data_IF_450420134697
#
_entry.id   IF_450420134697
#
_cell.length_a   1.000
_cell.length_b   1.000
_cell.length_c   1.000
_cell.angle_alpha   90.00
_cell.angle_beta   90.00
_cell.angle_gamma   90.00
#
_symmetry.space_group_name_H-M   'P 1'
#
loop_
_entity.id
_entity.type
_entity.pdbx_description
1 polymer ?
#
# COMPACT_ATOMS: atom_id res chain seq x y z
N UNK A 1 12.26 -10.82 -22.37
CA UNK A 1 12.80 -11.51 -21.75
C UNK A 1 13.89 -11.05 -20.01
N UNK A 2 12.94 -11.37 -19.08
CA UNK A 2 13.34 -10.55 -17.77
C UNK A 2 14.94 -10.72 -16.90
N UNK A 3 16.07 -10.10 -16.82
CA UNK A 3 17.47 -10.57 -16.18
C UNK A 3 16.85 -10.72 -15.37
N UNK A 4 17.25 -12.10 -14.35
CA UNK A 4 17.41 -12.24 -12.72
C UNK A 4 18.14 -11.51 -11.89
N UNK A 5 18.92 -10.96 -12.58
CA UNK A 5 20.14 -9.79 -11.86
C UNK A 5 19.01 -8.86 -11.38
N UNK A 6 17.72 -8.60 -12.31
CA UNK A 6 16.36 -7.44 -12.14
C UNK A 6 15.22 -7.88 -11.11
N UNK A 7 15.53 -8.47 -10.69
CA UNK A 7 14.63 -9.44 -9.88
C UNK A 7 14.94 -9.47 -8.15
N UNK A 8 14.00 -9.11 -7.32
CA UNK A 8 14.08 -8.38 -6.07
C UNK A 8 13.47 -9.98 -5.77
N UNK A 9 13.36 -10.69 -5.08
CA UNK A 9 12.81 -12.25 -4.92
C UNK A 9 11.95 -12.08 -4.01
N UNK A 10 12.16 -11.04 -2.81
CA UNK A 10 12.07 -11.05 -0.85
C UNK A 10 12.32 -9.27 -0.62
N UNK A 11 10.59 -9.02 -1.07
CA UNK A 11 10.74 -7.31 -0.28
C UNK A 11 9.75 -7.07 0.48
N UNK A 12 9.93 -6.99 2.05
CA UNK A 12 9.21 -6.97 2.90
C UNK A 12 8.00 -5.82 3.06
N UNK A 13 8.62 -4.63 2.53
CA UNK A 13 7.76 -3.73 2.02
C UNK A 13 6.29 -4.24 1.48
N UNK A 14 6.27 -5.18 0.51
CA UNK A 14 4.98 -5.79 -0.18
C UNK A 14 4.51 -6.81 0.83
N UNK A 15 5.00 -6.84 1.53
CA UNK A 15 4.23 -8.31 2.77
C UNK A 15 3.02 -7.97 2.66
N UNK A 16 1.93 -9.14 3.06
CA UNK A 16 0.73 -8.79 3.57
C UNK A 16 0.68 -7.85 4.46
N UNK A 17 -0.85 -7.09 4.30
CA UNK A 17 -0.73 -6.70 5.97
C UNK A 17 -1.40 -7.13 6.84
N UNK A 18 -0.73 -7.06 8.12
CA UNK A 18 -1.29 -7.67 9.13
C UNK A 18 -2.46 -7.44 9.79
N UNK A 19 -3.47 -7.84 10.11
CA UNK A 19 -4.78 -8.68 10.11
C UNK A 19 -5.01 -8.61 11.56
N UNK A 20 -4.54 -8.84 12.60
CA UNK A 20 -4.30 -8.94 13.67
C UNK A 20 -5.52 -10.09 14.27
N UNK A 21 -6.56 -10.00 15.07
CA UNK A 21 -7.38 -10.56 15.70
C UNK A 21 -7.79 -11.78 13.71
N UNK A 22 -7.76 -11.23 13.10
CA UNK A 22 -8.88 -11.16 11.81
C UNK A 22 -7.82 -13.00 11.03
N UNK A 23 -6.54 -12.48 11.18
CA UNK A 23 -5.61 -13.59 11.14
C UNK A 23 -5.85 -15.38 10.75
N UNK A 24 -6.08 -15.89 9.81
CA UNK A 24 -6.59 -17.26 9.38
C UNK A 24 -8.07 -17.27 9.44
N UNK A 25 -8.65 -16.21 9.67
CA UNK A 25 -10.55 -15.94 9.36
C UNK A 25 -11.15 -15.87 8.22
N UNK A 26 -11.93 -16.75 8.08
CA UNK A 26 -12.27 -16.57 5.91
C UNK A 26 -12.99 -15.63 6.02
N UNK A 27 -12.15 -15.62 4.75
CA UNK A 27 -12.05 -13.78 4.42
C UNK A 27 -13.42 -13.17 4.25
N UNK A 28 -14.47 -14.05 3.53
CA UNK A 28 -15.81 -13.70 3.40
C UNK A 28 -16.49 -13.19 4.71
N UNK A 29 -15.72 -13.28 6.32
CA UNK A 29 -16.28 -13.12 7.39
C UNK A 29 -15.61 -11.54 7.82
N UNK A 30 -14.12 -11.79 8.00
CA UNK A 30 -13.29 -10.53 7.91
C UNK A 30 -13.62 -9.59 6.82
N UNK A 31 -13.01 -9.68 6.01
CA UNK A 31 -12.84 -8.92 4.82
C UNK A 31 -13.93 -7.65 5.28
N UNK A 32 -15.29 -7.76 5.21
CA UNK A 32 -16.63 -7.04 5.12
C UNK A 32 -16.28 -6.14 6.87
N UNK A 33 -15.86 -6.71 7.60
CA UNK A 33 -15.31 -6.07 9.38
C UNK A 33 -13.94 -5.28 9.17
N UNK A 34 -13.26 -5.82 8.58
CA UNK A 34 -11.96 -4.81 8.32
C UNK A 34 -12.08 -3.60 7.58
N UNK A 35 -12.62 -3.69 6.51
CA UNK A 35 -13.11 -2.30 5.13
C UNK A 35 -14.23 -1.76 5.79
N UNK A 36 -15.62 -1.58 6.56
CA UNK A 36 -16.07 -1.02 7.75
C UNK A 36 -14.61 -0.20 8.37
N UNK A 37 -14.03 -0.81 9.28
CA UNK A 37 -13.35 -0.10 10.04
C UNK A 37 -12.56 0.71 9.28
N UNK A 38 -11.67 0.18 8.34
CA UNK A 38 -10.34 1.21 7.46
C UNK A 38 -11.16 2.76 6.42
N UNK A 39 -12.39 2.33 6.11
CA UNK A 39 -13.15 3.21 6.02
C UNK A 39 -14.02 4.24 6.87
N UNK A 40 -13.59 3.87 8.12
CA UNK A 40 -14.15 5.11 8.75
C UNK A 40 -13.19 5.86 9.76
N UNK A 41 -12.07 4.73 9.51
CA UNK A 41 -10.55 5.64 10.09
C UNK A 41 -9.48 4.50 9.65
N UNK A 42 -8.74 5.22 8.47
CA UNK A 42 -7.77 4.73 8.17
C UNK A 42 -5.90 4.47 9.09
N UNK A 43 -6.39 5.20 10.58
CA UNK A 43 -5.39 4.86 11.08
C UNK A 43 -5.86 4.01 12.23
N UNK A 44 -6.80 3.47 12.33
CA UNK A 44 -7.10 1.96 13.09
C UNK A 44 -6.46 1.26 12.72
N UNK A 45 -5.68 0.48 14.39
CA UNK A 45 -5.24 -0.98 14.13
C UNK A 45 -6.23 -1.70 14.29
N UNK A 46 -6.16 -2.81 13.90
CA UNK A 46 -6.78 -4.19 14.41
C UNK A 46 -6.43 -4.66 15.73
N UNK A 47 -7.37 -4.95 16.19
CA UNK A 47 -7.06 -5.89 17.51
C UNK A 47 -5.83 -6.78 17.59
N UNK A 48 -4.57 -6.81 18.28
CA UNK A 48 -3.63 -7.92 18.37
C UNK A 48 -4.58 -9.65 18.69
N UNK A 49 -3.84 -9.96 17.84
CA UNK A 49 -3.98 -11.63 18.48
C UNK A 49 -3.28 -11.92 19.24
N UNK A 50 -3.42 -13.23 19.87
CA UNK A 50 -2.59 -14.01 21.10
C UNK A 50 -1.27 -14.40 20.56
N UNK A 51 -0.65 -14.48 19.69
CA UNK A 51 0.19 -15.24 18.74
C UNK A 51 1.35 -14.19 18.37
N UNK A 52 1.04 -12.91 18.63
CA UNK A 52 2.19 -11.76 18.09
C UNK A 52 2.12 -11.42 16.72
N UNK A 53 0.58 -11.62 15.70
CA UNK A 53 0.61 -11.46 14.51
C UNK A 53 0.32 -9.34 14.60
N UNK A 54 1.40 -9.51 13.25
CA UNK A 54 1.13 -8.16 13.09
C UNK A 54 -0.55 -7.27 12.56
N UNK A 55 -0.64 -6.33 13.25
CA UNK A 55 -1.85 -5.43 13.55
C UNK A 55 -1.62 -3.83 12.54
N UNK A 56 -1.56 -4.11 11.42
CA UNK A 56 -1.56 -2.66 10.08
C UNK A 56 -3.34 -1.57 10.21
N UNK A 57 -2.45 -0.74 10.92
CA UNK A 57 -3.57 0.17 9.87
C UNK A 57 -3.47 0.37 8.42
N UNK A 58 -4.40 0.76 7.67
CA UNK A 58 -3.85 1.37 6.24
C UNK A 58 -3.15 2.98 6.25
N UNK A 59 -2.54 3.25 7.16
CA UNK A 59 -1.58 4.24 7.47
C UNK A 59 -0.51 3.71 7.71
N UNK A 60 -0.42 2.67 8.28
CA UNK A 60 0.91 1.91 8.62
C UNK A 60 1.50 1.41 7.24
N UNK A 61 0.58 0.73 6.73
CA UNK A 61 0.63 0.39 5.15
C UNK A 61 0.93 1.66 4.16
N UNK A 62 0.70 2.58 4.56
CA UNK A 62 1.10 3.72 3.46
C UNK A 62 2.63 4.14 3.78
N UNK A 63 2.62 4.17 5.00
CA UNK A 63 4.22 4.90 5.87
C UNK A 63 5.03 4.10 5.18
N UNK A 64 5.21 2.60 4.63
CA UNK A 64 5.56 1.54 4.16
C UNK A 64 5.63 1.68 2.42
N UNK A 65 4.48 1.85 2.15
CA UNK A 65 4.60 2.19 0.57
C UNK A 65 5.05 3.23 0.14
N UNK A 66 4.61 4.39 1.24
CA UNK A 66 6.25 5.72 1.17
C UNK A 66 7.40 5.21 1.14
N UNK A 67 8.72 4.36 2.06
CA UNK A 67 9.62 4.12 2.03
C UNK A 67 10.33 2.93 0.76
N UNK A 68 9.11 2.37 0.17
CA UNK A 68 8.92 1.40 -0.99
C UNK A 68 9.26 2.57 -1.96
N UNK A 69 8.95 3.22 -2.11
CA UNK A 69 8.69 4.34 -3.36
C UNK A 69 9.56 5.24 -3.33
N UNK A 70 10.34 5.29 -2.27
CA UNK A 70 11.46 5.97 -2.22
C UNK A 70 13.13 5.32 -2.31
N UNK A 71 12.98 4.85 -1.99
CA UNK A 71 14.11 2.91 -2.03
C UNK A 71 14.15 3.05 -3.81
N UNK A 72 13.06 2.43 -4.58
CA UNK A 72 12.59 2.20 -5.95
C UNK A 72 13.49 3.58 -6.79
N UNK A 73 12.68 4.58 -6.49
CA UNK A 73 13.45 5.89 -7.01
C UNK A 73 14.53 6.29 -6.74
N UNK A 74 14.93 5.77 -5.64
CA UNK A 74 16.46 5.91 -6.00
C UNK A 74 18.07 5.00 -6.42
N UNK A 75 16.88 3.82 -6.52
CA UNK A 75 17.92 2.51 -6.95
C UNK A 75 17.55 2.06 -8.43
N UNK A 76 16.44 2.15 -9.36
CA UNK A 76 15.91 2.29 -10.48
C UNK A 76 15.41 3.15 -11.19
N UNK A 77 16.02 4.66 -11.01
CA UNK A 77 15.59 5.28 -11.96
C UNK A 77 15.92 5.38 -13.60
N UNK A 78 14.73 5.90 -13.70
CA UNK A 78 14.29 6.04 -15.50
C UNK A 78 14.42 3.74 -15.36
N UNK A 79 13.64 3.45 -15.30
CA UNK A 79 13.17 1.98 -15.38
C UNK A 79 11.89 1.50 -15.31
N UNK A 80 10.77 1.05 -16.24
CA UNK A 80 9.84 0.41 -15.81
C UNK A 80 9.71 -0.92 -14.62
N UNK A 81 9.01 -0.79 -13.82
CA UNK A 81 9.05 -1.34 -12.42
C UNK A 81 7.54 -2.22 -12.45
N UNK A 82 7.64 -3.31 -12.24
CA UNK A 82 6.42 -4.24 -11.64
C UNK A 82 6.49 -4.52 -10.53
N UNK A 83 5.45 -4.21 -9.75
CA UNK A 83 5.64 -4.47 -7.92
C UNK A 83 4.32 -5.64 -8.27
N UNK A 84 4.63 -6.78 -7.30
CA UNK A 84 4.19 -7.86 -7.24
C UNK A 84 3.74 -7.84 -5.88
N UNK A 85 2.44 -8.09 -5.17
CA UNK A 85 2.12 -8.34 -4.09
C UNK A 85 1.26 -9.35 -3.51
N UNK A 86 1.21 -9.85 -2.74
CA UNK A 86 0.12 -11.06 -2.01
C UNK A 86 -1.02 -10.65 -1.76
N UNK A 87 -1.23 -9.48 -1.41
CA UNK A 87 -2.83 -8.93 -1.29
C UNK A 87 -3.30 -7.42 -2.07
N UNK A 88 -4.61 -7.24 -2.33
CA UNK A 88 -4.70 -5.78 -2.71
C UNK A 88 -4.59 -4.54 -1.73
N UNK A 89 -4.37 -4.81 -0.98
CA UNK A 89 -4.53 -3.31 0.26
C UNK A 89 -2.69 -2.96 -0.21
N UNK A 90 -1.96 -3.56 -0.10
CA UNK A 90 -0.75 -2.39 -0.17
C UNK A 90 -0.62 -1.91 -1.77
N UNK A 91 -1.20 -2.52 -3.05
CA UNK A 91 -1.50 -2.05 -4.32
C UNK A 91 -1.76 -1.14 -4.21
N UNK A 92 -3.09 -1.38 -3.61
CA UNK A 92 -4.28 -0.09 -3.50
C UNK A 92 -3.45 1.15 -3.05
N UNK A 93 -3.24 0.63 -1.59
CA UNK A 93 -2.36 1.88 -1.01
C UNK A 93 -1.33 2.63 -1.30
N UNK A 94 -0.72 1.77 -2.00
CA UNK A 94 0.40 2.62 -3.58
C UNK A 94 0.13 3.62 -4.73
N UNK A 95 -1.12 2.66 -5.12
CA UNK A 95 -1.43 3.44 -5.94
C UNK A 95 -2.09 4.97 -5.56
N UNK A 96 -2.54 4.60 -4.67
CA UNK A 96 -3.26 5.72 -4.13
C UNK A 96 -1.99 7.11 -3.94
N UNK A 97 -0.84 6.73 -2.98
CA UNK A 97 0.07 7.06 -2.81
C UNK A 97 0.98 7.62 -4.18
N UNK A 98 0.82 6.77 -5.23
CA UNK A 98 1.75 7.65 -6.45
C UNK A 98 1.00 8.17 -7.23
N UNK A 99 -0.82 8.22 -7.09
CA UNK A 99 -1.51 8.70 -7.34
C UNK A 99 -1.58 10.54 -6.80
N UNK A 100 -1.24 10.44 -5.74
CA UNK A 100 -1.34 11.88 -4.84
C UNK A 100 -2.50 11.97 -4.55
N UNK A 101 -3.53 11.05 -3.98
CA UNK A 101 -5.01 10.80 -3.53
C UNK A 101 -4.92 11.04 -2.06
N UNK A 102 -5.63 11.39 -1.83
CA UNK A 102 -6.03 11.35 -0.41
C UNK A 102 -6.23 10.07 0.32
N UNK A 103 -5.84 9.04 1.39
CA UNK A 103 -5.50 7.98 1.63
C UNK A 103 -7.07 7.19 1.76
N UNK A 104 -7.78 8.06 2.33
CA UNK A 104 -9.36 7.32 2.12
C UNK A 104 -9.71 7.04 0.91
N UNK A 105 -9.45 7.26 -0.07
CA UNK A 105 -9.76 7.18 -1.80
C UNK A 105 -9.07 5.49 -1.97
N UNK A 106 -8.08 4.91 -1.19
CA UNK A 106 -7.42 3.69 -1.44
C UNK A 106 -8.58 2.34 -1.97
N UNK A 107 -9.49 2.41 -1.13
CA UNK A 107 -10.70 1.01 -1.80
C UNK A 107 -10.74 1.71 -3.36
N UNK A 108 -10.87 2.57 -4.00
CA UNK A 108 -10.97 2.48 -5.34
C UNK A 108 -10.20 2.01 -6.15
N UNK A 109 -8.81 1.54 -5.71
CA UNK A 109 -7.66 1.25 -6.43
C UNK A 109 -7.57 0.13 -6.10
N UNK A 110 -8.88 -1.09 -5.52
CA UNK A 110 -8.47 -2.53 -5.26
C UNK A 110 -7.91 -2.94 -6.50
N UNK A 111 -7.43 -4.29 -6.14
CA UNK A 111 -6.86 -5.15 -7.53
C UNK A 111 -7.90 -6.88 -6.91
N UNK A 112 -8.10 -7.63 -8.39
CA UNK A 112 -8.14 -8.66 -8.49
C UNK A 112 -7.11 -9.24 -8.09
N UNK A 113 -7.24 -10.72 -8.47
CA UNK A 113 -6.15 -11.95 -8.26
C UNK A 113 -5.45 -12.09 -9.60
N UNK A 114 -4.35 -12.13 -10.06
CA UNK A 114 -3.82 -12.27 -11.38
C UNK A 114 -3.94 -10.18 -12.13
N UNK A 115 -4.69 -9.32 -11.97
CA UNK A 115 -5.26 -7.94 -12.54
C UNK A 115 -3.50 -7.31 -12.91
N UNK A 116 -3.12 -6.89 -13.70
CA UNK A 116 -2.54 -5.74 -13.82
C UNK A 116 -2.49 -4.69 -14.23
N UNK A 117 -2.38 -3.84 -13.79
CA UNK A 117 -2.47 -2.25 -14.17
C UNK A 117 -1.27 -1.33 -14.24
N UNK A 118 -1.25 -0.59 -15.29
CA UNK A 118 -0.32 0.42 -15.29
C UNK A 118 -0.71 1.63 -14.76
N UNK A 119 0.41 2.05 -14.03
CA UNK A 119 0.05 3.72 -13.22
C UNK A 119 1.31 4.57 -13.39
N UNK A 120 0.71 5.65 -13.62
CA UNK A 120 1.50 6.56 -13.66
C UNK A 120 1.17 7.51 -12.96
N UNK A 121 2.46 7.85 -12.17
CA UNK A 121 2.65 8.90 -11.11
C UNK A 121 2.44 9.74 -11.01
N UNK A 122 1.83 10.24 -10.27
CA UNK A 122 1.25 12.03 -10.20
C UNK A 122 2.42 12.81 -10.03
N UNK A 123 3.21 13.40 -11.08
CA UNK A 123 4.43 14.28 -10.71
C UNK A 123 4.11 15.59 -9.49
N UNK A 124 4.80 15.15 -8.11
CA UNK A 124 4.66 16.26 -7.30
C UNK A 124 5.65 17.46 -7.52
N UNK A 125 5.69 18.72 -7.85
CA UNK A 125 6.38 19.44 -7.59
C UNK A 125 6.54 19.93 -6.59
N UNK A 126 7.65 19.67 -5.44
CA UNK A 126 7.98 19.73 -4.33
C UNK A 126 7.79 21.45 -3.66
N UNK A 127 7.86 22.26 -4.50
CA UNK A 127 8.17 23.83 -4.55
C UNK A 127 6.35 24.33 -4.70
N UNK A 128 5.86 23.23 -5.38
CA UNK A 128 4.43 24.27 -5.42
C UNK A 128 3.34 23.13 -4.45
N UNK A 129 3.66 21.85 -3.65
CA UNK A 129 2.75 21.63 -2.60
C UNK A 129 3.11 22.25 -1.22
N UNK A 130 4.38 22.42 -0.92
CA UNK A 130 4.61 23.37 0.64
C UNK A 130 4.02 24.96 0.19
N UNK A 131 3.31 25.34 -0.60
CA UNK A 131 2.52 26.74 -0.73
C UNK A 131 1.34 26.05 -0.24
N UNK A 132 0.94 24.88 -0.55
CA UNK A 132 -0.44 24.44 0.01
C UNK A 132 -0.10 24.74 1.42
N UNK A 133 0.14 23.98 1.64
CA UNK A 133 0.29 23.93 3.41
C UNK A 133 0.35 25.12 4.29
N UNK A 134 1.03 26.12 3.90
CA UNK A 134 1.17 27.45 4.46
C UNK A 134 -0.06 28.24 4.71
N UNK A 135 -1.37 27.72 3.62
CA UNK A 135 -2.46 29.04 3.27
C UNK A 135 -3.76 28.31 4.51
N UNK A 136 -3.56 27.31 5.14
CA UNK A 136 -4.13 27.22 6.46
C UNK A 136 -4.02 27.51 7.93
#
# INVERSE_FOLDING_TARGET
>A
NMRRENVVPEYSFLDTRGMGIYEGVEAKEALPIINSMDERDHYLRMDLGEDGTPNESIHDVFLRMRQLISKTETMYQACDIVFVSPDSYTLSVLECALRNEELRHYGHYSYKAGELRAVVPTLVDPMLDARKTSAA
#
